data_IF_779365615142
#
_entry.id   IF_779365615142
#
_cell.length_a   1.000
_cell.length_b   1.000
_cell.length_c   1.000
_cell.angle_alpha   90.00
_cell.angle_beta   90.00
_cell.angle_gamma   90.00
#
_symmetry.space_group_name_H-M   'P 1'
#
loop_
_entity.id
_entity.type
_entity.pdbx_description
1 polymer ?
#
# COMPACT_ATOMS: atom_id res chain seq x y z
N UNK A 1 10.94 3.37 -18.75
CA UNK A 1 10.40 3.52 -17.51
C UNK A 1 10.51 4.52 -16.37
N UNK A 2 9.26 4.24 -16.06
CA UNK A 2 8.31 5.43 -15.20
C UNK A 2 9.18 5.32 -13.91
N UNK A 3 10.10 6.36 -13.51
CA UNK A 3 10.58 6.44 -12.23
C UNK A 3 9.54 6.96 -11.03
N UNK A 4 9.87 5.72 -10.33
CA UNK A 4 9.10 5.99 -8.95
C UNK A 4 8.98 7.24 -7.92
N UNK A 5 8.08 7.57 -8.69
CA UNK A 5 8.01 8.75 -7.38
C UNK A 5 7.40 8.72 -6.20
N UNK A 6 8.64 8.65 -5.20
CA UNK A 6 8.33 8.85 -3.77
C UNK A 6 7.75 10.24 -3.49
N UNK A 7 6.09 9.59 -2.84
CA UNK A 7 5.73 10.45 -2.46
C UNK A 7 6.41 10.99 -1.34
N UNK A 8 6.70 12.66 -0.84
CA UNK A 8 7.03 13.15 0.30
C UNK A 8 5.91 13.18 1.48
N UNK A 9 5.31 11.34 1.70
CA UNK A 9 4.40 11.25 2.59
C UNK A 9 4.57 9.53 3.62
N UNK A 10 4.51 9.60 4.68
CA UNK A 10 4.67 8.53 5.51
C UNK A 10 3.65 7.98 5.86
N UNK A 11 3.87 6.67 6.44
CA UNK A 11 2.98 6.12 6.90
C UNK A 11 2.55 6.80 8.55
N UNK A 12 0.94 6.91 8.64
CA UNK A 12 0.51 6.75 9.92
C UNK A 12 1.32 6.56 11.31
N UNK A 13 1.05 4.88 10.99
CA UNK A 13 1.37 4.25 12.10
C UNK A 13 2.54 3.82 12.40
N UNK A 14 3.73 3.56 11.44
CA UNK A 14 4.99 3.28 11.31
C UNK A 14 5.95 4.33 10.86
N UNK A 15 5.60 5.39 10.50
CA UNK A 15 6.56 6.49 10.08
C UNK A 15 7.69 6.35 9.08
N UNK A 16 7.53 4.90 7.72
CA UNK A 16 7.85 5.16 7.38
C UNK A 16 7.89 5.67 5.51
N UNK A 17 8.37 6.04 5.12
CA UNK A 17 8.08 6.29 3.61
C UNK A 17 7.32 5.59 2.99
N UNK A 18 6.02 6.24 2.71
CA UNK A 18 5.27 4.80 1.59
C UNK A 18 5.40 5.77 0.49
N UNK A 19 5.14 4.21 -0.66
CA UNK A 19 5.86 4.36 -2.02
C UNK A 19 3.95 4.41 -2.54
N UNK A 20 3.71 4.74 -4.00
CA UNK A 20 2.51 5.08 -4.51
C UNK A 20 1.65 3.55 -4.69
N UNK A 21 1.96 2.54 -4.31
CA UNK A 21 1.04 1.10 -3.97
C UNK A 21 0.66 1.54 -2.80
N UNK A 22 1.29 1.74 -1.91
CA UNK A 22 0.78 1.97 -0.07
C UNK A 22 0.00 3.24 -0.51
N UNK A 23 0.05 4.30 -1.23
CA UNK A 23 -1.25 5.19 -1.25
C UNK A 23 -2.20 4.96 -2.05
N UNK A 24 -2.06 3.45 -3.34
CA UNK A 24 -2.99 3.76 -4.36
C UNK A 24 -3.89 2.74 -2.87
N UNK A 25 -3.30 1.59 -2.03
CA UNK A 25 -4.31 0.97 -1.63
C UNK A 25 -5.11 1.69 -0.16
N UNK A 26 -4.01 2.87 0.17
CA UNK A 26 -4.80 3.42 1.44
C UNK A 26 -6.09 4.30 0.79
N UNK A 27 -5.81 4.61 -0.70
CA UNK A 27 -7.08 5.05 -1.28
C UNK A 27 -8.34 4.23 -1.49
N UNK A 28 -8.04 2.98 -1.90
CA UNK A 28 -8.78 2.20 -2.39
C UNK A 28 -9.71 1.35 -0.90
N UNK A 29 -9.12 1.49 -0.22
CA UNK A 29 -9.52 0.89 1.33
C UNK A 29 -9.88 2.23 2.00
N UNK A 30 -10.33 3.09 1.46
CA UNK A 30 -10.55 4.53 1.96
C UNK A 30 -10.24 5.17 3.40
N UNK A 31 -9.08 4.86 3.43
CA UNK A 31 -8.29 4.79 5.07
C UNK A 31 -7.98 6.83 5.21
N UNK A 32 -8.33 7.00 5.93
CA UNK A 32 -8.17 8.98 6.43
C UNK A 32 -6.70 9.55 6.34
N UNK A 33 -5.99 8.35 6.69
CA UNK A 33 -4.61 8.44 6.97
C UNK A 33 -3.79 7.50 5.46
N UNK A 34 -2.66 7.54 4.95
CA UNK A 34 -1.70 6.67 4.42
C UNK A 34 -1.07 5.73 4.97
N UNK A 35 -1.46 4.50 4.70
CA UNK A 35 -0.97 3.55 5.92
C UNK A 35 0.43 2.45 4.64
N UNK A 36 0.96 2.21 5.07
CA UNK A 36 2.10 0.98 5.05
C UNK A 36 1.20 -0.36 4.54
N UNK A 37 1.64 -0.87 3.31
CA UNK A 37 1.14 -2.35 3.33
C UNK A 37 1.56 -3.23 4.37
N UNK A 38 2.38 -3.13 5.34
CA UNK A 38 3.27 -3.96 6.31
C UNK A 38 2.03 -3.68 7.31
N UNK A 39 1.69 -2.34 7.40
CA UNK A 39 1.22 -1.57 8.38
C UNK A 39 -0.96 -2.29 8.06
N UNK A 40 -1.05 -2.41 7.03
CA UNK A 40 -2.33 -2.86 6.56
C UNK A 40 -2.30 -4.44 6.92
N UNK A 41 -1.56 -4.56 6.40
CA UNK A 41 -1.48 -6.34 6.59
C UNK A 41 -1.49 -6.77 7.88
N UNK A 42 -0.47 -5.62 9.03
CA UNK A 42 -0.37 -6.46 10.10
C UNK A 42 -2.17 -5.84 10.85
N UNK A 43 -2.22 -4.94 10.40
CA UNK A 43 -4.12 -4.52 11.23
C UNK A 43 -5.27 -5.96 10.58
N UNK A 44 -5.15 -6.50 9.50
CA UNK A 44 -5.77 -7.30 9.05
C UNK A 44 -5.22 -9.05 9.28
N UNK A 45 -4.49 -8.97 10.29
CA UNK A 45 -3.47 -10.03 10.33
C UNK A 45 -3.17 -11.15 9.43
N UNK A 46 -2.57 -10.51 8.04
CA UNK A 46 -2.11 -11.42 6.75
C UNK A 46 -0.88 -11.13 6.52
N UNK A 47 -0.57 -11.09 5.36
CA UNK A 47 0.74 -10.74 4.94
C UNK A 47 0.69 -10.28 3.98
N UNK A 48 1.86 -9.76 3.61
CA UNK A 48 2.09 -8.76 2.79
C UNK A 48 1.37 -8.84 1.02
N UNK A 49 1.89 -10.54 1.33
CA UNK A 49 1.16 -10.86 -0.35
C UNK A 49 -0.19 -11.35 -0.15
N UNK A 50 -0.75 -11.72 0.81
CA UNK A 50 -2.07 -11.88 1.16
C UNK A 50 -2.75 -11.10 0.49
N UNK A 51 -2.09 -9.90 1.42
CA UNK A 51 -2.81 -8.39 0.70
C UNK A 51 -2.73 -8.06 -0.11
N UNK A 52 -1.45 -8.35 -0.94
CA UNK A 52 -1.56 -8.05 -2.45
C UNK A 52 -2.46 -8.71 -3.20
N UNK A 53 -2.75 -10.36 -2.92
CA UNK A 53 -3.21 -11.20 -3.80
C UNK A 53 -4.96 -10.59 -3.15
N UNK A 54 -5.14 -10.67 -2.42
CA UNK A 54 -6.62 -9.46 -1.63
C UNK A 54 -7.09 -8.12 -2.81
N UNK A 55 -5.57 -7.44 -3.10
CA UNK A 55 -6.25 -6.40 -3.70
C UNK A 55 -6.24 -6.45 -5.48
N UNK A 56 -5.95 -7.48 -5.51
CA UNK A 56 -6.01 -7.80 -7.21
C UNK A 56 -6.97 -9.14 -7.41
N UNK A 57 -7.46 -9.37 -6.43
CA UNK A 57 -9.15 -10.56 -6.34
C UNK A 57 -10.05 -9.49 -6.65
N UNK A 58 -10.00 -8.72 -5.09
CA UNK A 58 -11.03 -7.62 -4.88
C UNK A 58 -11.44 -6.21 -5.83
N UNK A 59 -10.21 -5.85 -6.52
CA UNK A 59 -10.26 -4.59 -6.67
C UNK A 59 -9.43 -4.38 -8.17
N UNK A 60 -9.01 -6.14 -8.68
CA UNK A 60 -7.90 -5.44 -9.98
C UNK A 60 -7.24 -4.70 -9.83
N UNK A 61 -6.06 -4.62 -8.89
CA UNK A 61 -5.48 -3.89 -8.94
C UNK A 61 -3.90 -4.20 -8.30
N UNK A 62 -3.06 -4.06 -9.37
CA UNK A 62 -1.68 -4.79 -8.87
C UNK A 62 -0.57 -3.52 -8.29
N UNK A 63 0.18 -3.91 -7.63
CA UNK A 63 1.56 -3.14 -7.33
C UNK A 63 2.16 -3.15 -8.88
N UNK A 64 2.50 -1.58 -8.79
CA UNK A 64 3.51 -1.24 -9.72
C UNK A 64 4.67 -1.44 -10.01
N UNK A 65 5.07 -2.12 -11.14
CA UNK A 65 6.32 -2.60 -11.50
C UNK A 65 7.65 -2.21 -11.27
N UNK A 66 8.76 -2.86 -9.87
CA UNK A 66 9.18 -2.47 -9.51
C UNK A 66 9.56 -1.99 -7.83
N UNK A 67 8.38 -2.27 -7.51
CA UNK A 67 8.66 -2.62 -5.64
C UNK A 67 8.35 -3.58 -5.03
#
# INVERSE_FOLDING_TARGET
MAKVRYLNESCNICGKRINSWDKRISKTLTYRYPCCESCIAAEYDMTVEALRNRMEHYFDIRPCQGI
#
